data_IF_098509106423
#
_entry.id   IF_098509106423
#
_cell.length_a   1.000
_cell.length_b   1.000
_cell.length_c   1.000
_cell.angle_alpha   90.00
_cell.angle_beta   90.00
_cell.angle_gamma   90.00
#
_symmetry.space_group_name_H-M   'P 1'
#
loop_
_entity.id
_entity.type
_entity.pdbx_description
1 polymer ?
#
# COMPACT_ATOMS: atom_id res chain seq x y z
N UNK A 1 3.22 0.50 9.86
CA UNK A 1 4.07 1.32 9.76
C UNK A 1 5.60 1.82 10.01
N UNK A 2 5.39 2.36 11.09
CA UNK A 2 6.54 2.79 11.54
C UNK A 2 7.62 1.89 11.67
N UNK A 3 7.17 0.89 12.24
CA UNK A 3 8.26 -0.03 11.83
C UNK A 3 8.43 -0.68 10.76
N UNK A 4 8.00 -0.83 9.72
CA UNK A 4 8.56 -1.15 7.88
C UNK A 4 9.51 0.37 7.14
N UNK A 5 9.00 1.41 8.24
CA UNK A 5 9.57 2.61 7.50
C UNK A 5 11.11 2.82 8.08
N UNK A 6 11.25 2.65 9.44
CA UNK A 6 12.47 2.45 9.83
C UNK A 6 13.57 1.80 8.90
N UNK A 7 13.09 0.54 8.10
CA UNK A 7 13.98 0.03 8.02
C UNK A 7 14.31 0.45 6.25
N UNK A 8 14.01 1.64 5.91
CA UNK A 8 13.35 2.20 4.75
C UNK A 8 12.34 1.43 3.62
N UNK A 9 11.70 0.21 4.32
CA UNK A 9 10.63 -0.10 3.77
C UNK A 9 9.55 0.32 3.15
N UNK A 10 8.76 0.13 1.52
CA UNK A 10 7.21 0.30 1.49
C UNK A 10 6.11 0.44 2.58
N UNK A 11 5.27 1.30 2.38
CA UNK A 11 4.16 0.27 3.00
C UNK A 11 3.11 1.26 2.33
N UNK A 12 2.21 0.07 2.20
CA UNK A 12 0.63 0.51 1.58
C UNK A 12 -0.22 0.41 3.08
N UNK A 13 -1.07 1.64 3.06
CA UNK A 13 -2.08 1.76 3.97
C UNK A 13 -3.16 1.94 3.39
N UNK A 14 -4.29 1.32 3.73
CA UNK A 14 -5.72 1.12 2.81
C UNK A 14 -6.69 1.59 4.03
N UNK A 15 -7.26 2.60 3.74
CA UNK A 15 -8.29 3.43 4.79
C UNK A 15 -9.53 2.88 4.40
N UNK A 16 -10.10 2.40 3.88
CA UNK A 16 -11.02 2.67 2.98
C UNK A 16 -12.09 1.95 4.79
N UNK A 17 -11.62 1.52 5.52
CA UNK A 17 -11.96 1.05 7.03
C UNK A 17 -12.97 1.97 8.04
N UNK A 18 -11.91 3.42 7.36
CA UNK A 18 -12.12 4.69 8.61
C UNK A 18 -13.31 5.30 8.43
N UNK A 19 -14.29 6.09 9.30
CA UNK A 19 -15.79 6.46 9.22
C UNK A 19 -14.88 7.63 8.31
N UNK A 20 -16.27 7.75 7.21
CA UNK A 20 -15.98 9.22 6.49
C UNK A 20 -15.78 10.39 7.80
N UNK A 21 -15.55 11.45 7.16
CA UNK A 21 -15.25 13.04 8.11
C UNK A 21 -16.82 13.52 8.30
N UNK A 22 -16.72 13.99 9.36
CA UNK A 22 -18.11 14.65 10.12
C UNK A 22 -19.24 13.35 10.72
N UNK A 23 -19.34 12.00 10.46
CA UNK A 23 -19.75 10.68 11.10
C UNK A 23 -19.61 10.58 12.72
N UNK A 24 -20.62 10.71 13.07
CA UNK A 24 -21.01 11.10 14.84
C UNK A 24 -20.81 9.32 15.22
N UNK A 25 -20.18 9.21 16.14
CA UNK A 25 -20.07 7.92 16.92
C UNK A 25 -21.24 7.63 18.07
N UNK A 26 -22.02 8.04 18.05
CA UNK A 26 -23.23 8.49 19.00
C UNK A 26 -22.77 8.81 20.58
N UNK A 27 -21.85 9.36 20.64
CA UNK A 27 -21.01 9.76 22.54
C UNK A 27 -20.38 11.25 22.12
N UNK A 28 -21.05 11.83 21.03
CA UNK A 28 -20.62 12.98 20.99
C UNK A 28 -19.10 13.41 19.98
N UNK A 29 -18.44 12.70 19.38
CA UNK A 29 -17.26 12.22 19.07
C UNK A 29 -17.66 12.33 17.43
N UNK A 30 -16.67 13.24 16.65
CA UNK A 30 -16.95 13.19 15.14
C UNK A 30 -16.02 12.62 14.49
N UNK A 31 -15.69 11.95 13.67
CA UNK A 31 -15.07 11.19 12.78
C UNK A 31 -14.01 12.38 12.41
N UNK A 32 -12.71 12.38 11.30
CA UNK A 32 -11.92 13.15 11.29
C UNK A 32 -11.19 12.80 9.55
N UNK A 33 -12.30 11.14 9.51
CA UNK A 33 -11.71 10.87 7.64
C UNK A 33 -10.36 10.65 7.57
N UNK A 34 -10.60 9.91 6.28
CA UNK A 34 -9.30 8.73 6.07
C UNK A 34 -8.20 9.95 5.89
N UNK A 35 -8.32 11.20 5.38
CA UNK A 35 -7.80 12.37 4.86
C UNK A 35 -6.93 12.84 6.19
N UNK A 36 -7.22 13.21 7.03
CA UNK A 36 -6.52 13.21 8.82
C UNK A 36 -5.72 12.70 9.23
N UNK A 37 -6.22 11.27 8.69
CA UNK A 37 -4.85 9.98 8.88
C UNK A 37 -3.95 9.73 7.95
N UNK A 38 -3.64 10.24 6.96
CA UNK A 38 -2.79 10.02 5.26
C UNK A 38 -1.92 11.24 5.95
N UNK A 39 -2.42 12.54 6.29
CA UNK A 39 -1.34 13.68 6.89
C UNK A 39 -0.81 12.76 8.05
N UNK A 40 -1.03 11.92 9.36
CA UNK A 40 -0.17 11.17 10.03
C UNK A 40 0.45 10.66 9.50
N UNK A 41 0.58 9.23 8.41
CA UNK A 41 1.61 8.70 7.71
C UNK A 41 2.18 9.49 7.13
N UNK A 42 1.90 10.50 6.32
CA UNK A 42 3.09 11.30 5.10
C UNK A 42 4.02 12.08 6.80
N UNK A 43 3.39 12.20 7.40
CA UNK A 43 4.48 13.09 8.67
C UNK A 43 5.64 12.17 9.32
N UNK A 44 4.80 10.85 8.92
CA UNK A 44 5.82 10.01 10.10
C UNK A 44 6.99 9.28 9.16
N UNK A 45 6.52 9.43 7.82
CA UNK A 45 7.00 8.81 6.75
C UNK A 45 8.63 9.92 6.36
N UNK A 46 7.85 11.61 6.61
CA UNK A 46 8.55 12.60 6.54
C UNK A 46 10.02 12.40 7.98
N UNK A 47 9.36 11.98 8.72
CA UNK A 47 10.50 12.12 9.82
C UNK A 47 10.98 10.95 10.33
N UNK A 48 10.84 9.61 9.66
CA UNK A 48 11.64 8.73 9.98
C UNK A 48 12.79 8.67 8.82
N UNK A 49 12.52 9.50 7.52
CA UNK A 49 12.89 9.58 6.79
C UNK A 49 14.50 9.90 6.73
N UNK A 50 14.16 11.16 7.56
CA UNK A 50 15.72 12.16 7.83
C UNK A 50 16.45 11.32 9.02
N UNK A 51 15.84 10.70 9.81
CA UNK A 51 16.56 9.41 10.57
C UNK A 51 17.18 8.33 10.19
N UNK A 52 16.91 7.72 8.94
CA UNK A 52 17.57 7.01 8.29
C UNK A 52 18.69 6.98 7.36
N UNK A 53 19.37 5.92 7.34
CA UNK A 53 21.03 6.12 7.38
C UNK A 53 20.39 5.82 5.36
N UNK A 54 20.02 4.58 5.20
CA UNK A 54 20.78 4.01 3.77
C UNK A 54 19.34 4.38 3.07
N UNK A 55 17.65 4.04 3.45
CA UNK A 55 17.31 3.88 2.58
C UNK A 55 15.87 5.15 2.84
N UNK A 56 15.09 5.62 1.68
CA UNK A 56 13.89 6.66 2.06
C UNK A 56 12.73 5.48 2.02
N UNK A 57 11.81 5.13 3.26
CA UNK A 57 10.66 4.95 3.01
C UNK A 57 9.53 5.12 2.42
N UNK A 58 8.81 4.61 1.79
CA UNK A 58 7.33 4.81 0.83
C UNK A 58 6.45 4.93 1.27
N UNK A 59 5.14 5.40 1.59
CA UNK A 59 3.62 5.82 1.73
C UNK A 59 2.94 5.73 0.68
N UNK A 60 1.94 5.14 0.35
CA UNK A 60 0.50 4.86 -0.21
C UNK A 60 -0.60 4.51 -0.09
N UNK A 61 -1.22 5.68 0.34
CA UNK A 61 -2.43 5.59 1.05
C UNK A 61 -3.72 4.78 -0.14
N UNK A 62 -4.34 4.22 0.36
CA UNK A 62 -5.35 3.83 -0.84
C UNK A 62 -6.74 4.20 -0.27
N UNK A 63 -7.42 4.20 -0.85
CA UNK A 63 -9.15 4.56 -0.64
C UNK A 63 -9.91 3.86 -1.47
N UNK A 64 -10.96 3.47 -1.13
CA UNK A 64 -11.87 3.10 -2.48
C UNK A 64 -12.62 4.17 -2.61
N UNK A 65 -13.02 3.72 -4.01
CA UNK A 65 -13.75 4.64 -4.69
C UNK A 65 -15.49 4.67 -4.34
N UNK A 66 -16.17 4.32 -3.45
CA UNK A 66 -17.04 4.24 -2.98
C UNK A 66 -17.23 4.66 -1.60
N UNK A 67 -15.90 4.92 -1.42
CA UNK A 67 -15.42 5.68 0.27
C UNK A 67 -16.32 7.21 -0.05
N UNK A 68 -17.43 7.90 1.08
CA UNK A 68 -17.83 8.59 1.26
C UNK A 68 -16.85 10.07 1.14
N UNK A 69 -15.47 9.83 1.80
CA UNK A 69 -14.36 10.98 1.20
C UNK A 69 -13.63 10.90 0.51
N UNK A 70 -14.09 10.34 -0.65
CA UNK A 70 -13.32 9.66 -2.06
C UNK A 70 -12.71 11.69 -2.77
N UNK A 71 -13.76 12.41 -2.69
CA UNK A 71 -13.64 13.49 -3.55
C UNK A 71 -12.42 14.01 -2.09
N UNK A 72 -12.58 14.86 -1.16
CA UNK A 72 -11.49 15.24 -0.63
C UNK A 72 -10.22 14.40 -1.00
N UNK A 73 -10.26 12.78 -0.84
CA UNK A 73 -8.91 12.38 -0.59
C UNK A 73 -8.49 12.24 -2.16
N UNK A 74 -8.75 12.69 -3.01
CA UNK A 74 -9.14 12.79 -5.03
C UNK A 74 -8.20 14.16 -5.26
N UNK A 75 -9.17 15.38 -4.88
CA UNK A 75 -8.81 16.21 -4.95
C UNK A 75 -7.47 17.05 -3.96
N UNK A 76 -6.89 16.33 -2.60
CA UNK A 76 -5.92 17.07 -2.05
C UNK A 76 -4.48 17.16 -2.43
N UNK A 77 -4.24 18.66 -2.01
CA UNK A 77 -3.09 18.84 -2.97
C UNK A 77 -1.86 18.03 -2.39
N UNK A 78 -0.68 18.30 -3.28
CA UNK A 78 0.85 17.47 -3.09
C UNK A 78 0.86 18.01 -1.70
N UNK A 79 1.20 19.34 -1.25
CA UNK A 79 1.76 19.92 -0.36
C UNK A 79 0.96 19.64 0.97
N UNK A 80 -0.30 19.00 0.80
CA UNK A 80 -1.26 18.36 2.05
C UNK A 80 -0.44 16.77 2.61
N UNK A 81 0.08 16.17 1.50
CA UNK A 81 0.32 15.07 1.80
C UNK A 81 1.47 14.67 1.31
N UNK A 82 2.71 15.23 1.58
CA UNK A 82 4.50 15.63 1.01
C UNK A 82 4.53 14.32 0.72
N UNK A 83 4.69 13.59 1.77
CA UNK A 83 5.49 12.19 2.10
C UNK A 83 4.36 11.00 1.64
N UNK A 84 3.14 11.39 0.63
CA UNK A 84 2.49 10.08 0.68
C UNK A 84 1.52 10.08 -0.45
N UNK A 85 1.94 9.30 -1.28
CA UNK A 85 1.30 8.86 -2.66
C UNK A 85 -0.41 8.29 -2.10
N UNK A 86 -1.02 8.57 -3.63
CA UNK A 86 -2.57 7.97 -3.16
C UNK A 86 -2.50 7.52 -3.97
N UNK A 87 -3.94 6.07 -3.73
CA UNK A 87 -4.49 5.29 -4.83
C UNK A 87 -5.65 5.30 -4.69
N UNK A 88 -6.61 5.06 -5.78
CA UNK A 88 -7.89 4.53 -5.58
C UNK A 88 -8.31 3.10 -6.20
N UNK A 89 -8.69 2.70 -4.89
CA UNK A 89 -9.05 1.38 -5.08
C UNK A 89 -10.78 0.98 -6.24
N UNK A 90 -10.60 0.23 -7.14
CA UNK A 90 -12.05 0.45 -7.91
C UNK A 90 -12.00 -0.91 -8.69
N UNK A 91 -13.09 -1.47 -9.00
CA UNK A 91 -13.10 -2.38 -9.96
C UNK A 91 -14.42 -1.50 -10.68
N UNK A 92 -14.76 -2.60 -12.19
CA UNK A 92 -15.53 -2.30 -12.80
C UNK A 92 -16.79 -1.84 -12.59
N UNK A 93 -17.80 -2.52 -12.00
CA UNK A 93 -18.79 -1.72 -11.11
C UNK A 93 -19.35 -1.11 -10.62
N UNK A 94 -18.08 -0.90 -9.31
CA UNK A 94 -17.49 0.67 -8.38
C UNK A 94 -17.52 1.97 -9.70
N UNK A 95 -16.47 1.47 -10.73
CA UNK A 95 -16.35 2.59 -11.47
C UNK A 95 -17.62 3.28 -12.11
N UNK A 96 -18.68 1.87 -13.05
CA UNK A 96 -19.80 2.51 -13.51
C UNK A 96 -20.72 3.30 -12.72
N UNK A 97 -20.64 2.49 -11.50
CA UNK A 97 -21.56 3.32 -10.63
C UNK A 97 -21.54 4.75 -9.76
N UNK A 98 -20.05 5.10 -9.99
CA UNK A 98 -19.56 6.49 -9.31
C UNK A 98 -20.06 7.49 -9.82
N UNK A 99 -20.39 8.61 -9.13
CA UNK A 99 -20.87 9.92 -9.98
C UNK A 99 -19.88 10.16 -10.98
N UNK A 100 -20.33 11.04 -12.16
CA UNK A 100 -19.48 11.17 -13.28
C UNK A 100 -18.37 12.51 -12.54
N UNK A 101 -18.82 13.59 -11.28
CA UNK A 101 -17.96 14.30 -10.85
C UNK A 101 -16.71 13.62 -9.98
N UNK A 102 -16.57 12.70 -9.41
CA UNK A 102 -15.31 12.24 -8.90
C UNK A 102 -14.63 11.23 -10.03
N UNK A 103 -15.21 10.70 -11.10
CA UNK A 103 -14.71 9.84 -12.29
C UNK A 103 -13.70 10.68 -12.83
N UNK A 104 -13.93 12.49 -13.39
CA UNK A 104 -13.29 13.74 -13.96
C UNK A 104 -12.30 13.81 -12.80
N UNK A 105 -12.74 14.22 -11.15
CA UNK A 105 -11.28 14.53 -10.60
C UNK A 105 -10.88 13.12 -10.36
N UNK A 106 -10.90 11.93 -10.74
CA UNK A 106 -9.92 10.85 -10.67
C UNK A 106 -9.02 10.90 -11.93
N UNK A 107 -9.52 11.22 -13.02
CA UNK A 107 -8.99 11.38 -14.22
C UNK A 107 -8.02 12.30 -14.14
N UNK A 108 -8.49 13.70 -13.73
CA UNK A 108 -7.31 14.63 -13.69
C UNK A 108 -6.32 14.75 -12.66
N UNK A 109 -6.60 13.95 -11.04
CA UNK A 109 -5.87 13.42 -10.44
C UNK A 109 -4.48 12.68 -11.21
N UNK A 110 -4.90 11.60 -12.10
CA UNK A 110 -3.84 11.11 -12.70
C UNK A 110 -3.14 11.52 -13.54
N UNK A 111 -3.75 12.42 -14.29
CA UNK A 111 -3.22 13.42 -15.45
C UNK A 111 -1.98 14.09 -14.33
N UNK A 112 -2.43 14.81 -13.54
CA UNK A 112 -1.59 15.56 -12.63
C UNK A 112 -0.17 14.90 -12.13
N UNK A 113 -0.71 13.05 -12.77
CA UNK A 113 0.19 11.88 -11.55
C UNK A 113 0.10 12.60 -10.09
N UNK A 114 -0.74 12.17 -9.55
CA UNK A 114 -1.06 12.30 -7.62
C UNK A 114 -1.69 11.29 -7.53
N UNK A 115 -2.68 10.78 -8.20
CA UNK A 115 -3.69 9.10 -8.32
C UNK A 115 -2.74 8.49 -8.86
N UNK A 116 -3.00 7.11 -8.50
CA UNK A 116 -2.86 6.09 -9.17
C UNK A 116 -4.05 5.25 -8.77
N UNK A 117 -4.30 3.77 -9.45
CA UNK A 117 -5.34 3.14 -9.59
C UNK A 117 -4.87 1.65 -9.14
N UNK A 118 -5.80 0.87 -8.48
CA UNK A 118 -5.53 -0.14 -7.66
C UNK A 118 -6.84 -0.91 -8.24
N UNK A 119 -6.58 -2.59 -8.81
CA UNK A 119 -7.80 -3.13 -8.91
C UNK A 119 -8.28 -3.89 -7.38
N UNK A 120 -9.55 -3.88 -6.96
CA UNK A 120 -9.93 -4.57 -5.96
C UNK A 120 -9.87 -6.11 -6.24
N UNK A 121 -9.37 -7.01 -5.55
CA UNK A 121 -9.30 -8.56 -5.49
C UNK A 121 -9.67 -8.95 -4.86
N UNK A 122 -9.86 -10.00 -4.88
CA UNK A 122 -10.20 -11.42 -3.89
C UNK A 122 -9.27 -12.25 -4.22
N UNK A 123 -8.66 -13.18 -2.91
CA UNK A 123 -8.36 -14.61 -2.96
C UNK A 123 -9.03 -15.83 -2.81
N UNK A 124 -8.60 -16.77 -3.07
CA UNK A 124 -9.49 -18.59 -3.70
C UNK A 124 -10.51 -18.69 -2.64
N UNK A 125 -10.36 -17.70 -1.72
CA UNK A 125 -11.51 -18.41 -0.55
C UNK A 125 -12.33 -16.87 -0.70
N UNK A 126 -12.30 -16.13 -1.36
CA UNK A 126 -12.89 -14.84 -1.34
C UNK A 126 -12.47 -13.42 -0.22
N UNK A 127 -11.28 -13.92 0.29
CA UNK A 127 -11.32 -12.66 1.37
C UNK A 127 -10.38 -11.52 0.22
N UNK A 128 -10.55 -10.32 0.59
CA UNK A 128 -10.03 -9.27 -0.02
C UNK A 128 -8.83 -9.45 0.19
N UNK A 129 -7.58 -9.40 -0.43
CA UNK A 129 -6.44 -8.83 -1.19
C UNK A 129 -6.12 -7.55 -1.62
N UNK A 130 -5.10 -6.59 -0.90
CA UNK A 130 -4.29 -5.49 -1.11
C UNK A 130 -3.33 -5.26 -1.89
N UNK A 131 -3.08 -4.34 -2.64
CA UNK A 131 -1.96 -4.22 -3.34
C UNK A 131 -0.95 -3.27 -2.38
N UNK A 132 0.18 -3.89 -2.82
CA UNK A 132 1.46 -2.76 -2.02
C UNK A 132 1.47 -1.87 -2.46
N UNK A 133 2.82 -1.25 -1.97
CA UNK A 133 3.32 0.19 -2.54
C UNK A 133 3.29 0.55 -3.70
N UNK A 134 3.84 -0.30 -4.91
CA UNK A 134 3.69 -0.44 -6.40
C UNK A 134 2.68 -1.09 -6.79
N UNK A 135 2.35 -1.52 -6.22
CA UNK A 135 0.51 -1.89 -7.40
C UNK A 135 0.87 -3.21 -7.87
N UNK A 136 1.91 -3.61 -8.42
CA UNK A 136 2.24 -5.04 -8.59
C UNK A 136 1.57 -6.52 -7.70
N UNK A 137 1.92 -6.10 -6.79
CA UNK A 137 1.51 -7.35 -5.76
C UNK A 137 0.38 -7.36 -4.80
N UNK A 138 -0.59 -8.62 -4.86
CA UNK A 138 -1.35 -8.63 -3.74
C UNK A 138 -1.37 -9.05 -2.46
N UNK A 139 -1.65 -8.70 -1.64
CA UNK A 139 -1.15 -9.78 -0.12
C UNK A 139 -2.52 -9.98 0.80
N UNK A 140 -2.89 -10.24 1.19
CA UNK A 140 -3.74 -10.15 2.43
C UNK A 140 -3.44 -9.19 3.80
N UNK A 141 -3.97 -8.68 3.95
CA UNK A 141 -3.49 -7.47 5.28
C UNK A 141 -2.46 -7.96 6.36
N UNK A 142 -1.87 -7.27 6.57
CA UNK A 142 -0.16 -7.66 7.06
C UNK A 142 1.07 -8.01 5.89
N UNK A 143 0.82 -8.90 4.75
CA UNK A 143 1.77 -9.58 4.23
C UNK A 143 3.09 -8.93 4.34
N UNK A 144 3.82 -9.21 3.69
CA UNK A 144 5.00 -8.61 3.53
C UNK A 144 5.72 -9.08 2.16
N UNK A 145 6.47 -8.85 1.74
CA UNK A 145 6.90 -9.36 0.30
C UNK A 145 8.74 -8.91 0.28
N UNK A 146 9.57 -9.92 -0.63
CA UNK A 146 11.19 -9.48 -0.89
C UNK A 146 11.31 -9.54 -2.53
N UNK A 147 12.32 -8.72 -2.45
CA UNK A 147 12.30 -8.72 -4.18
C UNK A 147 14.29 -9.39 -4.38
N UNK A 148 14.24 -10.01 -4.91
CA UNK A 148 15.64 -10.43 -5.82
C UNK A 148 15.43 -10.03 -7.15
N UNK A 149 16.58 -9.88 -7.85
CA UNK A 149 16.90 -9.82 -9.33
C UNK A 149 17.69 -10.49 -9.72
N UNK A 150 17.80 -11.09 -11.12
CA UNK A 150 18.48 -12.08 -11.75
C UNK A 150 19.25 -11.13 -12.58
N UNK A 151 20.33 -10.65 -12.53
CA UNK A 151 21.61 -10.18 -13.64
C UNK A 151 21.28 -10.84 -15.06
N UNK A 152 20.51 -11.12 -16.21
CA UNK A 152 20.43 -11.69 -17.46
C UNK A 152 21.77 -11.53 -17.80
N UNK A 153 21.97 -10.36 -18.16
CA UNK A 153 23.42 -9.71 -18.80
C UNK A 153 24.98 -10.65 -18.42
N UNK A 154 24.97 -10.86 -16.88
CA UNK A 154 25.98 -11.31 -16.65
C UNK A 154 25.80 -13.00 -16.25
N UNK A 155 24.29 -13.89 -16.83
CA UNK A 155 24.55 -15.02 -16.93
C UNK A 155 24.71 -15.60 -18.12
N UNK A 156 25.44 -16.93 -18.42
CA UNK A 156 24.78 -17.61 -19.50
C UNK A 156 24.15 -18.52 -19.62
N UNK A 157 23.47 -18.30 -20.96
CA UNK A 157 21.70 -18.96 -21.40
C UNK A 157 21.46 -20.01 -20.37
N UNK A 158 22.24 -21.06 -20.85
CA UNK A 158 22.55 -22.40 -20.01
C UNK A 158 22.29 -21.98 -18.23
N UNK A 159 22.94 -21.44 -17.60
CA UNK A 159 22.79 -21.68 -16.50
C UNK A 159 21.62 -20.38 -16.06
N UNK A 160 20.81 -20.01 -16.61
CA UNK A 160 19.61 -19.12 -15.87
C UNK A 160 18.79 -19.86 -14.95
N UNK A 161 18.61 -21.18 -15.41
CA UNK A 161 17.58 -21.88 -14.71
C UNK A 161 18.18 -22.30 -12.96
N UNK A 162 19.71 -22.25 -13.19
CA UNK A 162 19.91 -22.50 -11.86
C UNK A 162 20.16 -21.49 -11.22
N UNK A 163 20.69 -19.98 -11.67
CA UNK A 163 20.62 -18.82 -11.26
C UNK A 163 18.81 -18.52 -10.39
N UNK A 164 17.98 -18.55 -11.39
CA UNK A 164 16.27 -18.55 -10.91
C UNK A 164 16.14 -19.52 -9.39
N UNK A 165 16.51 -20.78 -9.43
CA UNK A 165 16.57 -21.56 -8.33
C UNK A 165 17.03 -21.13 -7.45
N UNK A 166 18.44 -20.51 -7.33
CA UNK A 166 19.45 -20.35 -6.39
C UNK A 166 18.90 -18.97 -5.54
N UNK A 167 18.71 -18.17 -6.48
CA UNK A 167 17.87 -16.73 -6.22
C UNK A 167 16.80 -16.76 -5.39
N UNK A 168 15.53 -18.26 -5.85
CA UNK A 168 14.40 -18.11 -4.96
C UNK A 168 14.70 -18.88 -3.69
N UNK A 169 15.70 -19.66 -3.63
CA UNK A 169 16.48 -20.22 -2.42
C UNK A 169 16.80 -19.61 -0.96
N UNK A 170 17.59 -18.31 -1.92
CA UNK A 170 18.30 -16.98 -1.26
C UNK A 170 16.73 -16.50 -0.40
N UNK A 171 16.38 -16.43 -1.37
CA UNK A 171 15.01 -15.53 -1.21
C UNK A 171 13.87 -15.86 -0.17
N UNK A 172 13.73 -16.86 0.08
CA UNK A 172 13.12 -18.00 0.72
C UNK A 172 14.08 -17.93 2.58
N UNK A 173 15.25 -18.30 2.27
CA UNK A 173 16.01 -18.32 3.30
C UNK A 173 16.13 -16.48 4.12
N UNK A 174 16.29 -16.06 3.51
CA UNK A 174 16.07 -14.34 3.79
C UNK A 174 15.10 -13.98 4.38
N UNK A 175 13.57 -14.17 3.43
CA UNK A 175 12.62 -13.56 4.54
C UNK A 175 12.29 -14.87 5.37
N UNK A 176 12.78 -16.46 5.84
CA UNK A 176 12.70 -16.70 6.74
C UNK A 176 13.12 -16.20 8.22
N UNK A 177 14.08 -15.27 7.95
CA UNK A 177 15.33 -15.21 8.62
C UNK A 177 14.60 -13.51 9.19
N UNK A 178 13.82 -12.99 8.21
CA UNK A 178 13.41 -11.21 8.54
C UNK A 178 13.28 -11.27 10.31
N UNK A 179 12.14 -12.51 10.83
CA UNK A 179 12.04 -12.48 12.04
C UNK A 179 10.42 -11.78 11.81
N UNK A 180 9.50 -12.29 10.73
CA UNK A 180 8.01 -11.79 10.34
C UNK A 180 7.30 -11.85 11.67
N UNK A 181 7.29 -13.09 12.12
CA UNK A 181 6.84 -13.43 13.33
C UNK A 181 6.84 -12.90 14.54
N UNK A 182 8.15 -11.77 14.71
CA UNK A 182 8.39 -11.45 15.72
C UNK A 182 8.01 -9.83 15.71
N UNK A 183 7.42 -9.61 14.38
CA UNK A 183 7.18 -8.25 14.21
C UNK A 183 5.77 -7.79 14.65
N UNK A 184 5.31 -8.80 15.20
CA UNK A 184 3.69 -8.27 15.96
C UNK A 184 3.36 -9.37 16.23
N UNK A 185 2.07 -9.22 17.36
CA UNK A 185 1.43 -10.23 17.26
C UNK A 185 0.03 -10.52 15.96
N UNK A 186 0.31 -10.28 15.05
CA UNK A 186 -0.30 -10.70 14.04
C UNK A 186 -0.32 -11.40 13.00
N UNK A 187 0.96 -11.41 12.98
CA UNK A 187 1.36 -12.63 12.32
C UNK A 187 1.69 -14.30 12.49
N UNK A 188 1.02 -14.52 13.26
CA UNK A 188 0.94 -15.59 14.11
C UNK A 188 0.43 -16.99 13.55
N UNK A 189 0.12 -16.65 12.08
CA UNK A 189 -0.61 -18.09 11.74
C UNK A 189 0.79 -18.38 10.06
N UNK A 190 0.63 -19.49 9.57
CA UNK A 190 1.83 -19.53 8.73
C UNK A 190 1.60 -19.47 7.13
N UNK A 191 0.11 -19.04 7.19
CA UNK A 191 -0.93 -18.47 5.89
C UNK A 191 -0.59 -17.15 5.80
N UNK A 192 -0.26 -16.51 6.93
CA UNK A 192 0.57 -15.02 7.00
C UNK A 192 1.70 -14.83 6.34
N UNK A 193 2.24 -15.57 6.21
CA UNK A 193 3.83 -15.71 6.04
C UNK A 193 3.81 -15.92 4.42
N UNK A 194 3.38 -15.18 3.57
CA UNK A 194 3.66 -15.04 1.92
C UNK A 194 4.08 -14.03 1.23
#
# INVERSE_FOLDING_TARGET
>A
VSHALRYGAGVAVHLSNLRGAGTDNGKGLVASGPCSFGKIYSCLNEQLRRGGTYKNGAVVLHLDITHPDITEFVQARRDQLPWAKRCVNLNEEMWNQAPEAVKADICDGIARGDIWLAKIRSDQHGQRIYANVCLEVFLRSRGTWLLEHINLGACRPEDLPSAFVAGMEELIDLHSKTGVEKTGEYLTQESDRQ
#
